data_IF_296037720943
#
_entry.id   IF_296037720943
#
_cell.length_a   1.000
_cell.length_b   1.000
_cell.length_c   1.000
_cell.angle_alpha   90.00
_cell.angle_beta   90.00
_cell.angle_gamma   90.00
#
_symmetry.space_group_name_H-M   'P 1'
#
loop_
_entity.id
_entity.type
_entity.pdbx_description
1 polymer ?
#
# COMPACT_ATOMS: atom_id res chain seq x y z
N UNK A 1 10.48 -16.96 49.51
CA UNK A 1 10.37 -16.85 48.35
C UNK A 1 9.66 -17.83 48.06
N UNK A 2 8.05 -17.76 47.79
CA UNK A 2 7.15 -18.61 47.90
C UNK A 2 6.99 -19.08 46.35
N UNK A 3 6.59 -20.56 46.47
CA UNK A 3 6.43 -21.19 45.41
C UNK A 3 6.11 -20.66 44.24
N UNK A 4 5.30 -19.17 44.14
CA UNK A 4 5.20 -18.63 42.96
C UNK A 4 6.15 -17.74 42.58
N UNK A 5 7.15 -17.48 42.96
CA UNK A 5 8.16 -17.12 42.92
C UNK A 5 9.02 -17.54 41.71
N UNK A 6 9.54 -18.98 42.29
CA UNK A 6 10.14 -19.57 41.42
C UNK A 6 9.54 -19.97 40.13
N UNK A 7 8.21 -19.71 39.76
CA UNK A 7 7.34 -19.93 38.53
C UNK A 7 7.81 -18.84 37.61
N UNK A 8 7.48 -17.69 38.16
CA UNK A 8 7.49 -16.67 37.37
C UNK A 8 9.12 -16.56 37.18
N UNK A 9 9.98 -17.09 37.78
CA UNK A 9 11.43 -16.69 37.33
C UNK A 9 11.57 -17.82 36.04
N UNK A 10 11.03 -18.64 36.45
CA UNK A 10 10.87 -19.96 35.22
C UNK A 10 10.29 -19.37 33.50
N UNK A 11 9.54 -19.10 33.67
CA UNK A 11 8.67 -18.23 32.65
C UNK A 11 8.93 -16.81 32.34
N UNK A 12 9.78 -16.07 33.17
CA UNK A 12 10.44 -14.82 32.82
C UNK A 12 12.09 -15.33 31.92
N UNK A 13 12.23 -16.21 31.70
CA UNK A 13 13.14 -17.45 31.14
C UNK A 13 13.24 -17.15 29.40
N UNK A 14 11.59 -18.03 29.47
CA UNK A 14 10.74 -18.57 28.59
C UNK A 14 10.43 -17.28 27.62
N UNK A 15 9.77 -16.23 27.97
CA UNK A 15 9.94 -15.20 27.41
C UNK A 15 10.33 -14.40 26.99
N UNK A 16 11.85 -14.00 27.50
CA UNK A 16 12.96 -13.45 26.22
C UNK A 16 13.40 -13.93 24.98
N UNK A 17 12.67 -14.97 24.83
CA UNK A 17 12.72 -15.60 23.48
C UNK A 17 11.44 -15.42 22.76
N UNK A 18 10.27 -14.91 23.14
CA UNK A 18 9.66 -14.22 22.27
C UNK A 18 9.38 -13.20 22.09
N UNK A 19 8.89 -12.46 20.69
CA UNK A 19 8.80 -11.13 20.04
C UNK A 19 8.53 -10.29 20.79
N UNK A 20 8.67 -9.08 20.98
CA UNK A 20 8.24 -7.91 22.24
C UNK A 20 6.47 -7.69 21.85
N UNK A 21 6.01 -7.79 21.03
CA UNK A 21 4.82 -7.57 20.38
C UNK A 21 3.80 -9.15 20.87
N UNK A 22 4.28 -9.88 20.72
CA UNK A 22 3.51 -11.28 21.77
C UNK A 22 3.77 -11.04 23.49
N UNK A 23 4.45 -10.26 23.77
CA UNK A 23 4.34 -9.91 25.45
C UNK A 23 3.07 -8.84 25.72
N UNK A 24 2.81 -8.04 25.24
CA UNK A 24 1.45 -7.21 24.65
C UNK A 24 0.46 -8.49 25.13
N UNK A 25 0.24 -9.07 24.24
CA UNK A 25 -0.69 -9.87 23.75
C UNK A 25 -1.19 -11.09 25.50
N UNK A 26 0.15 -10.85 25.52
CA UNK A 26 0.26 -12.23 27.02
C UNK A 26 -0.01 -11.32 28.25
N UNK A 27 -0.01 -9.82 28.39
CA UNK A 27 -0.18 -8.99 29.58
C UNK A 27 -1.57 -8.87 29.54
N UNK A 28 -2.21 -8.56 28.73
CA UNK A 28 -3.62 -8.15 28.40
C UNK A 28 -4.60 -9.27 28.60
N UNK A 29 -4.25 -10.89 28.11
CA UNK A 29 -5.24 -12.20 28.56
C UNK A 29 -4.22 -12.58 29.72
N UNK A 30 -3.32 -12.02 30.66
CA UNK A 30 -3.14 -12.37 32.29
C UNK A 30 -4.04 -11.70 33.28
N UNK A 31 -4.79 -9.95 32.78
CA UNK A 31 -5.26 -9.26 33.51
C UNK A 31 -6.99 -9.64 33.08
N UNK A 32 -6.67 -10.14 32.20
CA UNK A 32 -8.56 -10.61 32.01
C UNK A 32 -8.76 -12.30 32.73
N UNK A 33 -7.85 -12.73 32.79
CA UNK A 33 -7.82 -14.03 33.75
C UNK A 33 -7.87 -14.17 35.18
N UNK A 34 -7.37 -12.55 35.58
CA UNK A 34 -7.81 -12.73 37.40
C UNK A 34 -9.15 -12.08 37.99
N UNK A 35 -9.75 -11.85 36.34
CA UNK A 35 -11.08 -11.47 36.93
C UNK A 35 -12.44 -12.70 36.62
N UNK A 36 -12.29 -13.44 36.11
CA UNK A 36 -13.17 -14.34 35.68
C UNK A 36 -12.95 -15.71 36.55
N UNK A 37 -14.60 -16.25 37.09
CA UNK A 37 -14.81 -16.98 37.63
C UNK A 37 -14.12 -18.25 37.66
N UNK A 38 -14.55 -19.13 38.50
CA UNK A 38 -14.64 -21.03 38.08
C UNK A 38 -14.64 -21.51 36.90
N UNK A 39 -15.28 -21.29 35.89
CA UNK A 39 -16.35 -21.68 34.05
C UNK A 39 -14.66 -21.88 33.58
N UNK A 40 -13.89 -20.43 33.75
CA UNK A 40 -12.49 -20.85 32.75
C UNK A 40 -11.30 -21.34 33.25
N UNK A 41 -11.01 -21.70 34.41
CA UNK A 41 -10.33 -23.33 34.66
C UNK A 41 -10.81 -24.69 33.71
N UNK A 42 -11.98 -25.02 33.87
CA UNK A 42 -12.23 -26.05 33.03
C UNK A 42 -11.99 -25.75 31.49
N UNK A 43 -11.95 -24.82 30.95
CA UNK A 43 -11.97 -24.36 29.35
C UNK A 43 -10.42 -24.46 28.90
N UNK A 44 -9.69 -24.10 29.99
CA UNK A 44 -8.00 -24.12 30.09
C UNK A 44 -7.79 -25.36 29.69
N UNK A 45 -8.04 -26.34 30.60
CA UNK A 45 -7.64 -27.51 30.45
C UNK A 45 -7.80 -28.28 29.59
N UNK A 46 -8.59 -27.66 28.89
CA UNK A 46 -9.16 -28.51 27.47
C UNK A 46 -8.22 -27.82 26.34
N UNK A 47 -8.05 -26.75 26.12
CA UNK A 47 -6.82 -25.72 25.00
C UNK A 47 -5.60 -26.60 25.67
N UNK A 48 -5.47 -26.87 26.57
CA UNK A 48 -3.59 -27.15 27.27
C UNK A 48 -3.74 -28.70 26.27
N UNK A 49 -4.72 -29.46 26.24
CA UNK A 49 -4.75 -30.87 26.04
C UNK A 49 -4.73 -31.16 24.80
N UNK A 50 -5.08 -30.27 24.06
CA UNK A 50 -5.02 -29.86 22.62
C UNK A 50 -4.12 -29.60 22.12
N UNK A 51 -3.21 -29.15 22.41
CA UNK A 51 -1.86 -28.45 21.73
C UNK A 51 -0.70 -29.87 22.17
N UNK A 52 -1.12 -30.71 23.10
CA UNK A 52 -0.24 -32.13 23.23
C UNK A 52 0.08 -33.04 21.99
N UNK A 53 -1.41 -33.03 21.48
CA UNK A 53 -1.66 -33.73 20.15
C UNK A 53 -0.35 -34.04 19.06
N UNK A 54 -0.29 -32.75 18.36
CA UNK A 54 0.30 -32.93 17.28
C UNK A 54 2.19 -33.08 17.40
N UNK A 55 2.96 -33.61 18.29
CA UNK A 55 4.17 -33.73 18.08
C UNK A 55 4.86 -35.11 18.38
N UNK A 56 3.82 -36.18 17.84
CA UNK A 56 4.55 -37.32 17.47
C UNK A 56 4.08 -38.08 16.88
N UNK A 57 4.66 -38.21 15.13
CA UNK A 57 4.27 -39.14 14.07
C UNK A 57 5.85 -38.95 13.13
N UNK A 58 6.73 -39.32 13.87
CA UNK A 58 7.75 -39.52 12.92
C UNK A 58 9.06 -40.38 13.49
N UNK A 59 9.11 -41.41 12.63
CA UNK A 59 10.20 -42.72 13.22
C UNK A 59 9.84 -44.19 13.23
N UNK A 60 9.55 -45.01 12.49
CA UNK A 60 10.02 -46.66 11.68
C UNK A 60 9.88 -47.37 10.58
N UNK A 61 10.95 -46.72 9.90
CA UNK A 61 11.15 -48.13 8.83
C UNK A 61 12.30 -48.52 8.13
N UNK A 62 13.11 -49.05 8.55
CA UNK A 62 14.14 -49.98 7.74
C UNK A 62 13.80 -51.28 7.79
N UNK A 63 14.55 -52.00 6.63
CA UNK A 63 14.59 -53.37 6.14
C UNK A 63 13.54 -54.93 6.33
N UNK A 64 13.61 -54.85 4.98
CA UNK A 64 14.35 -56.53 4.31
C UNK A 64 12.92 -57.07 3.68
N UNK A 65 13.69 -57.64 2.54
CA UNK A 65 13.15 -58.38 2.05
C UNK A 65 12.88 -58.72 0.45
N UNK A 66 13.81 -59.24 -0.41
CA UNK A 66 13.34 -59.70 -1.86
C UNK A 66 12.38 -61.15 -1.92
N UNK A 67 11.96 -60.79 -2.95
CA UNK A 67 11.58 -62.10 -3.77
C UNK A 67 10.83 -61.55 -5.02
N UNK A 68 11.90 -62.42 -6.29
CA UNK A 68 11.62 -62.44 -7.44
C UNK A 68 10.34 -63.30 -7.72
N UNK A 69 9.06 -62.55 -8.89
CA UNK A 69 8.34 -63.17 -9.93
C UNK A 69 8.79 -62.55 -10.58
N UNK A 70 9.16 -62.80 -11.96
CA UNK A 70 8.90 -62.96 -13.65
C UNK A 70 7.52 -62.98 -13.96
N UNK A 71 6.75 -61.98 -14.78
CA UNK A 71 6.04 -62.35 -15.78
C UNK A 71 5.20 -61.74 -16.75
N UNK A 72 6.22 -61.57 -18.03
CA UNK A 72 6.57 -60.71 -18.96
C UNK A 72 4.99 -60.68 -19.57
N UNK A 73 4.58 -59.14 -19.98
CA UNK A 73 3.91 -58.77 -21.20
C UNK A 73 3.91 -57.43 -21.64
N UNK A 74 3.65 -57.61 -22.61
CA UNK A 74 4.34 -56.33 -23.78
C UNK A 74 4.43 -55.28 -24.03
N UNK A 75 5.49 -54.68 -23.96
CA UNK A 75 5.67 -53.33 -23.68
C UNK A 75 5.26 -52.27 -25.26
N UNK A 76 4.02 -51.65 -24.79
CA UNK A 76 3.21 -50.57 -25.60
C UNK A 76 4.25 -48.81 -25.38
N UNK A 77 4.46 -48.87 -26.64
CA UNK A 77 5.72 -47.58 -26.30
C UNK A 77 4.51 -46.68 -26.16
N UNK A 78 4.28 -46.09 -25.54
CA UNK A 78 3.50 -44.60 -25.22
C UNK A 78 4.81 -43.75 -24.98
N UNK A 79 4.65 -43.23 -26.11
CA UNK A 79 5.48 -41.81 -26.21
C UNK A 79 5.01 -40.92 -25.44
N UNK A 80 5.27 -40.91 -24.20
CA UNK A 80 5.19 -39.82 -22.65
C UNK A 80 6.01 -38.51 -23.68
N UNK A 81 5.23 -37.77 -24.30
CA UNK A 81 6.04 -36.07 -24.16
C UNK A 81 6.16 -35.58 -22.66
N UNK A 82 7.34 -35.92 -22.59
CA UNK A 82 8.46 -35.55 -21.52
C UNK A 82 7.48 -33.79 -21.84
N UNK A 83 6.79 -33.55 -20.72
CA UNK A 83 6.54 -32.10 -20.38
C UNK A 83 7.91 -31.41 -19.55
N UNK A 84 8.08 -30.70 -20.39
CA UNK A 84 9.44 -29.84 -20.16
C UNK A 84 8.99 -29.45 -18.43
N UNK A 85 9.90 -29.40 -17.46
CA UNK A 85 9.94 -28.53 -16.40
C UNK A 85 9.75 -27.32 -16.44
N UNK A 86 8.31 -26.84 -15.73
CA UNK A 86 8.15 -25.51 -16.11
C UNK A 86 8.93 -24.46 -15.18
N UNK A 87 9.77 -23.31 -15.76
CA UNK A 87 10.45 -22.71 -14.61
C UNK A 87 9.70 -21.90 -13.76
N UNK A 88 9.70 -22.35 -12.29
CA UNK A 88 8.82 -22.01 -10.95
C UNK A 88 9.90 -20.26 -10.96
N UNK A 89 9.03 -18.89 -10.85
CA UNK A 89 9.44 -18.05 -10.41
C UNK A 89 8.89 -17.08 -9.07
N UNK A 90 10.01 -16.87 -8.38
CA UNK A 90 9.22 -16.57 -6.65
C UNK A 90 8.42 -14.65 -6.76
N UNK A 91 7.38 -14.99 -6.87
CA UNK A 91 6.98 -13.28 -7.19
C UNK A 91 6.71 -12.68 -5.41
N UNK A 92 7.35 -11.57 -4.80
CA UNK A 92 6.40 -11.27 -3.86
C UNK A 92 5.79 -10.04 -3.73
N UNK A 93 4.72 -10.03 -3.17
CA UNK A 93 3.77 -8.91 -3.19
C UNK A 93 2.78 -8.91 -1.77
N UNK A 94 1.74 -8.38 -1.83
CA UNK A 94 1.05 -7.77 -0.43
C UNK A 94 -0.36 -8.33 -1.01
N UNK A 95 -1.35 -8.27 -0.20
CA UNK A 95 -2.69 -8.57 -0.36
C UNK A 95 -3.46 -9.75 -1.40
N UNK A 96 -2.30 -10.28 -1.62
CA UNK A 96 -2.64 -11.43 -3.05
C UNK A 96 -3.96 -11.87 -2.67
N UNK A 97 -4.08 -12.36 -1.86
CA UNK A 97 -5.53 -13.91 -1.34
C UNK A 97 -6.72 -12.41 -1.38
N UNK A 98 -6.76 -11.06 -1.14
CA UNK A 98 -8.02 -9.93 -1.21
C UNK A 98 -7.72 -9.28 -2.49
N UNK A 99 -6.79 -9.11 -3.09
CA UNK A 99 -6.50 -8.82 -4.66
C UNK A 99 -6.57 -9.23 -6.06
N UNK A 100 -8.21 -9.22 -5.90
CA UNK A 100 -8.12 -10.24 -7.45
C UNK A 100 -7.32 -10.21 -8.61
N UNK A 101 -7.14 -8.58 -8.95
CA UNK A 101 -6.65 -8.30 -9.67
C UNK A 101 -4.86 -9.13 -10.22
N UNK A 102 -4.31 -9.16 -9.09
CA UNK A 102 -3.10 -10.05 -9.14
C UNK A 102 -3.03 -11.78 -9.36
N UNK A 103 -4.20 -12.19 -9.19
CA UNK A 103 -4.90 -13.38 -9.55
C UNK A 103 -4.64 -13.61 -10.75
N UNK A 104 -5.83 -12.64 -11.21
CA UNK A 104 -6.24 -12.42 -12.79
C UNK A 104 -4.85 -12.47 -13.72
N UNK A 105 -3.85 -11.74 -13.07
CA UNK A 105 -3.38 -10.86 -13.92
C UNK A 105 -1.85 -12.21 -13.59
N UNK A 106 -1.55 -12.88 -13.07
CA UNK A 106 -0.70 -14.21 -12.87
C UNK A 106 -1.38 -15.55 -13.68
N UNK A 107 -2.92 -15.59 -13.38
CA UNK A 107 -3.30 -16.36 -14.64
C UNK A 107 -3.18 -16.48 -15.77
N UNK A 108 -3.23 -15.05 -16.46
CA UNK A 108 -3.16 -15.05 -17.96
C UNK A 108 -1.30 -14.59 -18.04
N UNK A 109 -0.60 -14.35 -17.34
CA UNK A 109 0.42 -14.56 -17.35
C UNK A 109 0.91 -16.22 -17.92
N UNK A 110 0.69 -17.18 -17.14
CA UNK A 110 1.02 -18.27 -17.35
C UNK A 110 0.78 -19.07 -18.03
N UNK A 111 -0.95 -18.21 -18.93
CA UNK A 111 -1.45 -19.11 -19.59
C UNK A 111 -1.14 -18.83 -21.27
N UNK A 112 -0.26 -17.62 -21.22
CA UNK A 112 0.57 -16.89 -22.40
C UNK A 112 2.38 -17.34 -22.34
N UNK A 113 2.71 -17.56 -20.88
CA UNK A 113 4.36 -18.39 -20.86
C UNK A 113 3.74 -19.76 -20.05
N UNK A 114 3.22 -21.00 -21.15
CA UNK A 114 3.21 -22.17 -20.31
C UNK A 114 4.47 -22.97 -20.00
N UNK A 115 5.64 -22.18 -19.98
CA UNK A 115 6.81 -22.72 -19.54
C UNK A 115 7.59 -22.28 -18.21
N UNK A 116 7.07 -21.29 -17.62
CA UNK A 116 6.84 -20.43 -16.75
C UNK A 116 5.92 -20.98 -15.52
N UNK A 117 6.13 -21.01 -14.24
CA UNK A 117 5.27 -20.98 -13.18
C UNK A 117 5.30 -20.02 -12.28
N UNK A 118 4.24 -19.08 -11.58
CA UNK A 118 5.05 -18.21 -10.93
C UNK A 118 4.20 -18.60 -9.23
N UNK A 119 5.32 -18.79 -8.56
CA UNK A 119 4.49 -19.03 -7.15
C UNK A 119 5.08 -17.73 -5.80
N UNK A 120 3.69 -17.05 -5.66
CA UNK A 120 3.50 -15.82 -4.86
C UNK A 120 3.65 -15.96 -3.27
N UNK A 121 5.06 -15.64 -2.85
CA UNK A 121 5.25 -15.09 -1.78
C UNK A 121 4.79 -13.87 -0.99
N UNK A 122 3.38 -14.29 -0.23
CA UNK A 122 2.42 -12.86 0.38
C UNK A 122 2.73 -12.71 1.83
N UNK A 123 3.03 -11.13 1.77
CA UNK A 123 3.39 -11.03 2.63
C UNK A 123 2.30 -9.67 3.24
N UNK A 124 1.71 -9.68 4.23
CA UNK A 124 0.94 -8.58 4.89
C UNK A 124 1.29 -6.93 4.35
N UNK A 125 0.08 -5.95 4.18
CA UNK A 125 0.74 -5.12 3.96
C UNK A 125 1.51 -4.35 4.15
N UNK A 126 0.81 -4.32 6.15
CA UNK A 126 1.34 -3.35 7.01
C UNK A 126 2.94 -4.15 7.40
N UNK A 127 3.31 -5.16 7.08
CA UNK A 127 4.68 -5.63 7.54
C UNK A 127 5.86 -5.56 5.82
N UNK A 128 5.00 -5.41 5.19
CA UNK A 128 5.53 -5.86 3.48
C UNK A 128 7.00 -5.12 3.69
N UNK A 129 7.51 -3.97 3.88
CA UNK A 129 8.69 -3.10 3.52
C UNK A 129 9.51 -3.24 4.57
N UNK A 130 9.56 -4.03 5.84
CA UNK A 130 9.80 -4.50 6.97
C UNK A 130 11.01 -5.62 6.01
N UNK A 131 9.42 -6.85 6.11
CA UNK A 131 9.68 -8.37 5.30
C UNK A 131 10.71 -8.41 4.23
N UNK A 132 10.41 -7.55 3.69
CA UNK A 132 10.80 -8.13 2.35
C UNK A 132 12.70 -7.42 2.25
N UNK A 133 12.80 -6.45 2.89
CA UNK A 133 14.12 -6.17 3.13
C UNK A 133 14.86 -7.23 3.88
N UNK A 134 14.40 -7.75 4.90
CA UNK A 134 14.93 -9.10 5.78
C UNK A 134 15.17 -10.36 4.99
N UNK A 135 14.04 -10.49 3.47
CA UNK A 135 14.13 -11.55 2.95
C UNK A 135 15.40 -11.49 2.08
N UNK A 136 15.33 -10.37 1.35
CA UNK A 136 16.05 -10.40 0.35
C UNK A 136 17.76 -9.85 0.99
N UNK A 137 17.93 -9.37 2.38
CA UNK A 137 19.38 -9.52 2.78
C UNK A 137 19.59 -10.81 3.43
N UNK A 138 18.78 -12.00 3.95
CA UNK A 138 19.20 -13.16 4.29
C UNK A 138 19.48 -14.11 3.26
N UNK A 139 18.94 -13.84 1.36
CA UNK A 139 18.99 -14.28 0.47
C UNK A 139 18.01 -15.33 -0.09
N UNK A 140 16.83 -15.12 0.53
CA UNK A 140 15.92 -15.69 0.00
C UNK A 140 15.66 -15.78 -0.94
N UNK A 141 14.68 -17.04 -1.83
CA UNK A 141 14.87 -17.26 -2.81
C UNK A 141 13.46 -16.62 -3.62
N UNK A 142 13.82 -15.58 -3.87
CA UNK A 142 12.74 -14.63 -4.40
C UNK A 142 13.42 -14.16 -5.99
N UNK A 143 12.59 -13.81 -7.26
CA UNK A 143 12.55 -13.68 -8.17
C UNK A 143 12.00 -12.03 -8.18
N UNK A 144 11.10 -11.84 -8.15
CA UNK A 144 10.09 -10.51 -8.60
C UNK A 144 9.88 -9.92 -7.09
N UNK A 145 9.89 -8.34 -6.99
CA UNK A 145 9.75 -7.80 -5.87
C UNK A 145 8.61 -6.81 -6.48
N UNK A 146 7.60 -6.58 -6.20
CA UNK A 146 6.54 -5.47 -6.00
C UNK A 146 6.96 -4.45 -4.88
N UNK A 147 7.38 -2.96 -5.31
CA UNK A 147 7.73 -1.92 -4.10
C UNK A 147 6.50 -1.57 -3.45
N UNK A 148 6.05 -1.26 -2.48
CA UNK A 148 5.04 -0.40 -2.32
C UNK A 148 4.73 1.07 -2.48
N UNK A 149 5.86 1.72 -2.32
CA UNK A 149 6.18 3.21 -2.75
C UNK A 149 7.42 3.41 -3.09
N UNK A 150 7.86 4.15 -4.05
CA UNK A 150 9.17 4.72 -4.40
C UNK A 150 10.35 5.09 -3.68
N UNK A 151 9.94 5.48 -1.85
CA UNK A 151 10.99 5.84 -1.02
C UNK A 151 11.61 4.34 -0.75
N UNK A 152 10.79 3.18 -0.92
CA UNK A 152 11.15 1.68 -0.47
C UNK A 152 12.31 1.14 -1.31
N UNK A 153 11.86 1.24 -2.59
CA UNK A 153 12.86 1.36 -3.99
C UNK A 153 14.06 1.75 -3.71
N UNK A 154 14.59 2.97 -3.47
CA UNK A 154 15.45 3.33 -2.84
C UNK A 154 16.39 2.54 -2.07
N UNK A 155 15.43 2.37 -0.62
CA UNK A 155 16.69 1.51 0.14
C UNK A 155 17.43 0.12 -0.74
N UNK A 156 16.54 -0.71 -1.21
CA UNK A 156 16.33 -2.09 -2.24
C UNK A 156 17.78 -1.43 -3.50
N UNK A 157 17.73 -0.48 -3.41
CA UNK A 157 18.58 0.04 -4.74
C UNK A 157 20.06 0.63 -3.96
N UNK A 158 19.94 1.42 -2.88
CA UNK A 158 21.26 1.55 -2.58
C UNK A 158 22.13 0.28 -1.52
N UNK A 159 21.28 -1.14 -1.29
CA UNK A 159 21.35 -2.22 -0.92
C UNK A 159 21.69 -2.90 -1.97
N UNK A 160 21.74 -2.95 -3.36
CA UNK A 160 21.98 -3.65 -4.10
C UNK A 160 21.25 -4.78 -4.44
N UNK A 161 20.53 -4.97 -4.12
CA UNK A 161 19.04 -5.68 -3.89
C UNK A 161 18.15 -6.26 -5.20
N UNK A 162 18.41 -5.24 -5.93
CA UNK A 162 17.74 -5.01 -7.33
C UNK A 162 18.88 -4.71 -8.56
N UNK A 163 18.17 -5.43 -10.06
CA UNK A 163 19.41 -4.77 -10.50
C UNK A 163 18.79 -4.12 -11.41
N UNK A 164 19.48 -3.08 -12.41
CA UNK A 164 19.51 -2.18 -13.38
C UNK A 164 18.65 -3.27 -14.52
N UNK A 165 17.83 -2.37 -14.81
CA UNK A 165 16.89 -2.85 -16.46
C UNK A 165 17.04 -2.70 -17.31
N UNK A 166 18.06 -1.47 -17.59
CA UNK A 166 18.21 -0.91 -18.75
C UNK A 166 18.59 -1.80 -20.27
N UNK A 167 19.71 -2.50 -19.64
CA UNK A 167 19.75 -3.67 -20.84
C UNK A 167 18.25 -4.08 -21.09
N UNK A 168 17.22 -4.59 -20.27
CA UNK A 168 16.57 -5.57 -20.36
C UNK A 168 15.23 -4.57 -20.98
N UNK A 169 14.98 -3.31 -20.91
CA UNK A 169 13.79 -2.44 -21.03
C UNK A 169 14.89 -2.09 -22.70
N UNK A 170 15.78 -1.49 -22.88
CA UNK A 170 16.35 -1.60 -24.39
C UNK A 170 16.05 -2.75 -25.20
N UNK A 171 16.50 -4.08 -24.65
CA UNK A 171 15.98 -5.43 -25.82
C UNK A 171 14.80 -5.57 -26.05
N UNK A 172 13.72 -5.28 -24.84
CA UNK A 172 12.66 -4.83 -25.07
C UNK A 172 11.56 -3.74 -26.16
N UNK A 173 12.85 -3.22 -26.57
CA UNK A 173 11.94 -1.88 -27.01
C UNK A 173 11.13 -0.88 -26.77
N UNK A 174 11.23 -0.93 -25.11
CA UNK A 174 9.84 -0.52 -24.29
C UNK A 174 9.72 1.23 -24.74
N UNK A 175 8.66 1.57 -24.85
CA UNK A 175 8.40 2.88 -24.94
C UNK A 175 7.63 3.67 -24.11
N UNK A 176 8.55 4.74 -23.56
CA UNK A 176 8.61 5.19 -22.50
C UNK A 176 6.75 6.11 -22.96
N UNK A 177 6.68 6.14 -23.74
CA UNK A 177 5.09 7.31 -23.92
C UNK A 177 4.20 6.59 -23.20
N UNK A 178 4.20 5.65 -23.20
CA UNK A 178 3.01 5.16 -22.95
C UNK A 178 2.96 4.89 -21.34
N UNK A 179 3.95 5.49 -20.39
CA UNK A 179 3.74 5.49 -19.30
C UNK A 179 4.15 6.94 -18.70
N UNK A 180 4.27 7.79 -19.43
CA UNK A 180 4.11 8.93 -19.27
C UNK A 180 5.26 9.91 -18.89
N UNK A 181 6.88 9.47 -18.61
CA UNK A 181 7.64 10.03 -18.14
C UNK A 181 7.99 9.43 -17.08
N UNK A 182 7.41 8.29 -16.38
CA UNK A 182 7.27 7.29 -14.96
C UNK A 182 9.16 6.75 -14.79
N UNK A 183 9.26 6.41 -16.25
CA UNK A 183 10.18 5.73 -16.27
C UNK A 183 11.73 6.36 -16.26
N UNK A 184 11.73 7.60 -16.20
CA UNK A 184 13.00 8.67 -15.93
C UNK A 184 12.96 8.91 -14.08
N UNK A 185 11.64 9.05 -13.77
CA UNK A 185 11.32 9.21 -12.43
C UNK A 185 11.87 8.20 -11.35
N UNK A 186 12.00 6.67 -11.75
CA UNK A 186 12.42 5.81 -11.20
C UNK A 186 13.64 5.34 -11.56
N UNK A 187 14.81 6.31 -12.17
CA UNK A 187 15.58 6.45 -12.09
C UNK A 187 16.64 6.93 -11.11
N UNK A 188 18.13 6.58 -10.75
CA UNK A 188 18.60 6.72 -10.22
C UNK A 188 20.14 6.77 -10.36
N UNK A 189 20.87 7.62 -10.17
CA UNK A 189 22.25 7.68 -11.06
C UNK A 189 22.04 7.43 -12.76
N UNK A 190 21.35 7.79 -13.07
CA UNK A 190 20.91 7.31 -14.50
C UNK A 190 20.59 6.01 -14.86
N UNK A 191 20.42 5.11 -13.98
CA UNK A 191 20.01 3.66 -13.95
C UNK A 191 18.68 3.53 -13.72
N UNK A 192 17.55 2.54 -14.68
CA UNK A 192 16.37 2.36 -14.19
C UNK A 192 16.42 0.86 -13.24
N UNK A 193 15.73 0.75 -12.50
CA UNK A 193 15.60 -0.29 -11.15
C UNK A 193 14.16 -1.28 -11.17
N UNK A 194 13.46 0.03 -11.80
CA UNK A 194 11.88 -0.71 -11.72
C UNK A 194 11.49 -0.49 -12.71
N UNK A 195 10.15 -1.47 -13.31
CA UNK A 195 9.34 -0.39 -13.84
C UNK A 195 7.69 -0.32 -13.34
N UNK A 196 7.31 0.85 -13.48
CA UNK A 196 6.20 0.69 -13.55
C UNK A 196 5.18 -0.04 -13.49
N UNK A 197 4.27 -0.45 -12.55
CA UNK A 197 3.32 -1.52 -12.24
C UNK A 197 1.89 -0.81 -12.28
N UNK A 198 1.73 -0.01 -11.42
CA UNK A 198 0.59 0.74 -11.94
C UNK A 198 0.66 1.95 -11.23
N UNK A 199 0.27 3.02 -10.71
CA UNK A 199 -0.28 4.44 -10.54
C UNK A 199 -1.85 4.37 -9.98
N UNK A 200 -1.76 5.43 -8.76
CA UNK A 200 -2.67 6.19 -7.94
C UNK A 200 -2.36 7.71 -8.11
N UNK A 201 -3.32 7.98 -8.41
CA UNK A 201 -3.66 9.43 -8.26
C UNK A 201 -4.15 9.89 -6.83
N UNK A 202 -3.82 11.37 -6.47
CA UNK A 202 -4.48 11.91 -5.36
C UNK A 202 -6.07 12.53 -5.50
N UNK A 203 -6.97 12.16 -5.50
CA UNK A 203 -8.10 12.97 -5.57
C UNK A 203 -9.13 13.12 -4.65
N UNK A 204 -10.07 14.20 -4.33
CA UNK A 204 -11.06 14.34 -3.77
C UNK A 204 -11.91 13.69 -4.06
N UNK A 205 -12.62 12.65 -2.80
CA UNK A 205 -13.98 11.89 -2.46
C UNK A 205 -15.04 12.75 -2.20
N UNK A 206 -16.20 12.45 -2.31
CA UNK A 206 -17.45 13.27 -1.77
C UNK A 206 -18.75 12.09 -1.79
N UNK A 207 -19.46 12.41 -0.58
CA UNK A 207 -20.54 11.63 -0.31
C UNK A 207 -21.62 12.31 -1.16
N UNK A 208 -22.33 12.03 -2.06
CA UNK A 208 -23.27 12.86 -3.05
C UNK A 208 -24.56 13.08 -1.44
N UNK A 209 -24.97 12.04 -1.27
CA UNK A 209 -26.32 11.90 -0.11
C UNK A 209 -26.30 12.99 0.92
N UNK A 210 -24.64 12.90 1.28
CA UNK A 210 -24.70 13.86 2.53
C UNK A 210 -24.93 15.72 2.10
N UNK A 211 -24.31 15.52 0.81
CA UNK A 211 -24.85 16.98 0.44
C UNK A 211 -26.07 17.33 -0.15
N UNK A 212 -26.80 16.25 -0.87
CA UNK A 212 -28.12 16.51 -1.17
C UNK A 212 -29.17 16.68 -0.01
N UNK A 213 -28.65 16.03 1.12
CA UNK A 213 -29.41 16.53 2.21
C UNK A 213 -28.78 17.21 3.09
N UNK A 214 -27.71 18.01 2.84
CA UNK A 214 -27.87 19.45 3.55
C UNK A 214 -28.12 20.35 2.40
N UNK A 215 -28.12 20.02 1.56
CA UNK A 215 -28.80 20.88 0.60
C UNK A 215 -27.91 21.84 0.08
N UNK A 216 -26.76 21.78 0.00
CA UNK A 216 -24.91 22.23 -0.33
C UNK A 216 -24.48 21.74 -1.94
N UNK A 217 -24.39 22.79 -2.49
CA UNK A 217 -23.84 21.70 -3.71
C UNK A 217 -22.41 21.47 -3.43
N UNK A 218 -22.21 19.96 -4.69
CA UNK A 218 -21.37 19.47 -4.37
C UNK A 218 -19.98 20.10 -5.09
N UNK A 219 -18.50 20.01 -4.62
CA UNK A 219 -17.20 20.16 -4.84
C UNK A 219 -17.03 19.88 -5.93
N UNK A 220 -16.23 20.81 -6.30
CA UNK A 220 -16.09 21.33 -7.79
C UNK A 220 -14.71 21.39 -8.63
N UNK A 221 -14.21 20.55 -9.88
CA UNK A 221 -12.63 20.97 -9.83
C UNK A 221 -12.51 22.44 -9.42
N UNK A 222 -11.36 23.04 -9.78
CA UNK A 222 -10.39 24.24 -9.62
C UNK A 222 -11.06 24.94 -7.90
N UNK A 223 -11.62 24.36 -7.36
CA UNK A 223 -11.44 24.80 -5.74
C UNK A 223 -10.33 25.07 -5.58
N UNK A 224 -10.50 26.35 -4.60
CA UNK A 224 -9.20 26.41 -4.01
C UNK A 224 -9.50 26.04 -2.18
N UNK A 225 -7.99 26.00 -1.69
CA UNK A 225 -8.14 25.55 -0.42
C UNK A 225 -8.94 26.23 0.44
N UNK A 226 -9.37 27.79 0.44
CA UNK A 226 -10.29 28.28 1.09
C UNK A 226 -11.39 28.07 1.06
N UNK A 227 -11.97 27.71 -0.46
CA UNK A 227 -13.18 27.03 -0.93
C UNK A 227 -13.26 25.90 -0.28
N UNK A 228 -12.64 24.98 -0.03
CA UNK A 228 -12.77 23.50 0.40
C UNK A 228 -12.65 23.72 1.73
N UNK A 229 -11.99 24.62 2.54
CA UNK A 229 -12.52 24.60 4.08
C UNK A 229 -13.75 25.53 4.28
N UNK A 230 -14.17 26.11 3.72
CA UNK A 230 -15.81 26.68 3.81
C UNK A 230 -16.55 25.66 3.49
N UNK A 231 -16.62 25.01 2.37
CA UNK A 231 -16.98 24.08 2.52
C UNK A 231 -17.22 22.80 3.10
N UNK A 232 -16.09 22.59 3.77
CA UNK A 232 -16.00 21.52 5.14
C UNK A 232 -16.45 22.06 6.06
N UNK A 233 -16.76 23.27 6.36
CA UNK A 233 -17.34 23.90 7.81
C UNK A 233 -18.63 23.68 7.33
N UNK A 234 -19.46 24.06 5.93
CA UNK A 234 -20.52 24.18 5.57
C UNK A 234 -21.37 22.26 6.20
N UNK A 235 -20.68 21.72 5.46
CA UNK A 235 -20.88 19.80 5.59
C UNK A 235 -20.82 19.40 6.84
N UNK A 236 -20.17 20.39 8.05
CA UNK A 236 -19.88 19.83 9.21
C UNK A 236 -21.25 19.72 10.29
N UNK A 237 -21.64 18.86 10.73
CA UNK A 237 -22.97 18.64 11.52
C UNK A 237 -22.81 17.73 12.91
N UNK A 238 -24.20 18.07 13.59
CA UNK A 238 -24.34 17.04 14.65
C UNK A 238 -22.71 17.14 15.92
N UNK A 239 -23.09 16.05 17.11
CA UNK A 239 -22.59 16.32 17.84
C UNK A 239 -21.89 15.02 18.34
N UNK A 240 -21.14 14.92 19.14
CA UNK A 240 -20.73 13.46 20.08
C UNK A 240 -20.67 12.34 18.96
N UNK A 241 -21.40 11.13 19.24
CA UNK A 241 -21.57 10.11 18.26
C UNK A 241 -22.27 10.23 16.89
N UNK A 242 -22.97 11.18 16.36
CA UNK A 242 -23.88 11.45 15.17
C UNK A 242 -22.81 12.94 14.89
N UNK A 243 -21.72 13.22 15.34
CA UNK A 243 -20.82 14.24 14.51
C UNK A 243 -20.53 14.10 13.38
N UNK A 244 -20.63 14.36 11.65
CA UNK A 244 -20.65 14.20 10.41
C UNK A 244 -19.51 15.51 10.43
N UNK A 245 -18.28 15.10 10.36
CA UNK A 245 -17.08 15.80 9.63
C UNK A 245 -17.30 16.44 8.18
N UNK A 246 -16.86 17.65 7.83
CA UNK A 246 -17.15 18.21 6.36
C UNK A 246 -15.95 17.72 5.74
N UNK A 247 -14.92 17.08 6.26
CA UNK A 247 -13.57 16.42 5.40
C UNK A 247 -13.17 15.58 6.65
N UNK A 248 -12.27 14.51 6.01
CA UNK A 248 -11.27 13.99 6.63
C UNK A 248 -9.73 14.18 6.05
N UNK A 249 -9.06 14.18 7.02
CA UNK A 249 -7.66 14.23 6.61
C UNK A 249 -6.81 13.18 7.22
N UNK A 250 -6.33 12.54 6.52
CA UNK A 250 -5.64 11.56 7.41
C UNK A 250 -4.42 11.45 8.12
N UNK A 251 -3.85 10.65 8.78
CA UNK A 251 -2.15 11.17 9.45
C UNK A 251 -0.97 10.92 8.84
N UNK A 252 -1.26 10.43 7.37
CA UNK A 252 0.09 10.54 6.25
C UNK A 252 0.28 12.09 5.69
N UNK A 253 1.42 12.29 6.21
CA UNK A 253 1.91 13.77 5.77
C UNK A 253 1.66 14.28 4.55
N UNK A 254 1.51 13.46 3.19
CA UNK A 254 1.67 13.36 2.17
C UNK A 254 -0.07 13.90 2.37
N UNK A 255 -0.97 13.65 3.02
CA UNK A 255 -2.16 13.90 2.74
C UNK A 255 -2.59 15.58 2.97
N UNK A 256 -1.72 16.14 3.61
CA UNK A 256 -1.59 17.66 3.11
C UNK A 256 -0.45 17.87 2.16
N UNK A 257 0.41 17.30 2.20
CA UNK A 257 1.52 17.65 1.15
C UNK A 257 1.21 17.65 -0.16
N UNK A 258 0.45 16.83 -0.30
CA UNK A 258 -0.34 16.78 -1.99
C UNK A 258 -0.76 17.69 -2.41
N UNK A 259 -1.29 18.67 -1.70
CA UNK A 259 -2.00 19.87 -1.82
C UNK A 259 -0.90 20.80 -2.87
N UNK A 260 0.36 20.94 -1.58
CA UNK A 260 1.31 21.64 -2.36
C UNK A 260 2.04 20.88 -3.59
N UNK A 261 1.88 19.87 -3.56
CA UNK A 261 2.83 18.87 -4.61
C UNK A 261 2.29 19.20 -6.02
N UNK A 262 0.74 19.43 -5.63
CA UNK A 262 -0.19 19.41 -7.21
C UNK A 262 0.58 20.68 -7.82
N UNK A 263 0.66 22.05 -7.20
CA UNK A 263 0.82 23.14 -7.45
C UNK A 263 2.73 23.58 -7.79
N UNK A 264 3.37 22.00 -7.44
CA UNK A 264 4.86 22.19 -7.44
C UNK A 264 5.50 23.28 -5.94
N UNK A 265 4.35 23.48 -4.96
CA UNK A 265 4.74 24.25 -4.45
C UNK A 265 6.62 23.09 -3.39
N UNK A 266 5.94 22.13 -3.35
CA UNK A 266 6.72 21.05 -2.53
C UNK A 266 7.16 19.66 -2.82
N UNK A 267 8.18 19.56 -2.62
CA UNK A 267 8.87 18.44 -3.11
C UNK A 267 9.97 18.00 -1.87
N UNK A 268 10.25 17.05 -0.95
CA UNK A 268 11.50 16.88 0.34
C UNK A 268 12.40 16.62 -0.68
N UNK A 269 13.34 17.01 0.02
CA UNK A 269 14.59 17.22 -0.57
C UNK A 269 14.65 17.95 -2.17
N UNK A 270 13.66 18.48 -2.35
CA UNK A 270 14.06 19.63 -3.87
C UNK A 270 13.50 20.90 -3.25
N UNK A 271 12.59 20.82 -2.47
CA UNK A 271 12.18 22.11 -2.30
C UNK A 271 12.23 22.43 -0.75
N UNK A 272 11.78 23.94 -0.64
CA UNK A 272 12.12 24.83 1.01
C UNK A 272 10.63 24.16 1.48
N UNK A 273 10.77 23.57 3.10
CA UNK A 273 9.05 23.05 3.51
C UNK A 273 9.11 24.00 3.99
N UNK A 274 9.30 25.35 4.29
CA UNK A 274 8.56 26.80 4.53
C UNK A 274 7.72 26.76 3.55
N UNK A 275 7.19 26.32 2.70
CA UNK A 275 6.07 26.39 1.18
C UNK A 275 5.20 25.89 1.58
N UNK A 276 4.95 24.79 2.90
CA UNK A 276 4.20 24.27 3.83
C UNK A 276 3.55 25.32 4.60
N UNK A 277 3.96 26.19 5.12
CA UNK A 277 3.58 26.97 5.99
C UNK A 277 1.44 26.96 5.66
N UNK A 278 1.34 27.82 4.59
CA UNK A 278 0.15 28.02 4.17
C UNK A 278 -1.10 27.05 4.35
N UNK A 279 -0.43 26.08 3.96
CA UNK A 279 -1.19 24.22 3.87
C UNK A 279 -1.31 24.07 5.36
N UNK A 280 0.01 24.34 6.42
CA UNK A 280 -0.35 23.31 7.71
C UNK A 280 -1.73 24.49 8.42
N UNK A 281 -1.22 26.03 8.35
CA UNK A 281 -2.43 26.86 8.71
C UNK A 281 -3.78 26.68 8.72
N UNK A 282 -4.15 26.35 7.13
CA UNK A 282 -5.35 26.35 6.93
C UNK A 282 -6.10 24.48 7.08
N UNK A 283 -5.33 23.90 6.99
CA UNK A 283 -5.60 22.43 7.66
C UNK A 283 -5.52 22.44 9.57
N UNK A 284 -5.11 22.72 10.36
CA UNK A 284 -4.92 23.42 11.68
C UNK A 284 -5.58 24.30 12.11
N UNK A 285 -6.87 25.08 11.02
CA UNK A 285 -7.69 26.04 11.66
C UNK A 285 -9.03 25.28 11.21
N UNK A 286 -9.22 24.17 10.26
CA UNK A 286 -10.03 23.26 10.35
C UNK A 286 -10.59 22.66 11.13
N UNK A 287 -9.20 21.87 11.99
CA UNK A 287 -8.97 20.91 13.36
C UNK A 287 -9.38 21.80 14.24
N UNK A 288 -9.24 23.14 14.64
CA UNK A 288 -9.29 23.72 15.83
C UNK A 288 -9.91 25.04 16.01
N UNK A 289 -10.28 25.65 14.92
CA UNK A 289 -11.43 27.04 14.63
C UNK A 289 -12.91 25.99 14.52
N UNK A 290 -12.42 25.21 13.07
CA UNK A 290 -14.09 24.93 12.17
C UNK A 290 -14.49 23.62 12.98
N UNK A 291 -13.69 22.76 12.96
CA UNK A 291 -13.83 21.56 13.86
C UNK A 291 -14.51 20.65 12.72
N UNK A 292 -13.82 20.98 11.42
CA UNK A 292 -14.36 20.53 9.93
C UNK A 292 -13.55 19.30 9.80
N UNK A 293 -12.68 18.92 10.15
CA UNK A 293 -12.11 18.15 10.27
C UNK A 293 -11.68 17.04 11.88
N UNK A 294 -11.23 15.53 12.02
CA UNK A 294 -11.45 15.31 13.47
C UNK A 294 -9.50 15.50 13.69
N UNK A 295 -9.84 15.66 14.96
CA UNK A 295 -8.22 15.74 15.60
C UNK A 295 -7.33 14.90 15.26
N UNK A 296 -5.87 15.57 14.79
CA UNK A 296 -4.95 14.48 14.34
C UNK A 296 -4.78 13.63 15.78
N UNK A 297 -4.04 14.13 16.73
CA UNK A 297 -4.15 13.07 17.72
C UNK A 297 -5.21 12.13 18.57
N UNK A 298 -6.15 12.58 17.58
CA UNK A 298 -7.63 11.42 18.38
C UNK A 298 -7.41 10.17 17.36
N UNK A 299 -6.87 11.12 15.91
CA UNK A 299 -6.47 9.59 14.86
C UNK A 299 -5.79 8.74 15.55
N UNK A 300 -4.22 9.03 15.54
CA UNK A 300 -3.21 8.68 15.83
C UNK A 300 -3.39 7.56 16.64
N UNK A 301 -4.05 8.26 18.00
CA UNK A 301 -4.00 7.35 19.09
C UNK A 301 -5.42 6.45 19.27
N UNK A 302 -6.47 6.33 18.41
CA UNK A 302 -7.32 5.51 18.13
C UNK A 302 -7.17 4.38 16.53
N UNK A 303 -6.21 4.90 15.88
CA UNK A 303 -5.60 4.26 15.10
C UNK A 303 -7.02 4.04 13.91
N UNK A 304 -7.44 5.95 14.20
CA UNK A 304 -9.08 5.44 13.25
C UNK A 304 -8.47 5.70 11.57
N UNK A 305 -9.01 4.48 10.64
CA UNK A 305 -8.83 4.72 9.10
C UNK A 305 -9.85 5.41 8.58
N UNK A 306 -9.08 5.81 7.69
CA UNK A 306 -9.85 6.89 6.55
C UNK A 306 -11.20 6.30 5.63
N UNK A 307 -11.28 4.67 5.18
CA UNK A 307 -11.97 4.33 5.06
C UNK A 307 -13.19 3.78 5.78
N UNK A 308 -13.16 3.80 7.05
CA UNK A 308 -13.92 3.43 7.84
C UNK A 308 -14.71 4.55 8.41
N UNK A 309 -13.97 5.56 8.51
CA UNK A 309 -14.78 7.06 8.24
C UNK A 309 -15.80 7.25 7.33
N UNK A 310 -15.09 7.39 6.14
CA UNK A 310 -16.41 7.17 4.78
C UNK A 310 -17.37 6.18 4.75
N UNK A 311 -17.05 5.48 4.65
CA UNK A 311 -17.84 4.51 5.16
C UNK A 311 -19.30 4.68 5.74
N UNK A 312 -18.98 4.59 7.18
CA UNK A 312 -20.15 5.19 7.66
C UNK A 312 -20.61 6.51 7.93
N UNK A 313 -20.05 6.92 6.57
CA UNK A 313 -21.00 8.65 6.51
C UNK A 313 -20.19 9.70 8.06
N UNK A 314 -19.50 9.51 8.43
CA UNK A 314 -18.73 10.09 9.65
C UNK A 314 -17.86 11.46 8.88
N UNK A 315 -17.92 11.86 7.77
CA UNK A 315 -17.08 12.66 7.05
C UNK A 315 -17.85 12.79 5.05
N UNK A 316 -17.94 14.10 5.03
CA UNK A 316 -18.72 14.62 3.86
C UNK A 316 -17.64 14.05 2.71
N UNK A 317 -16.52 14.57 2.65
CA UNK A 317 -15.38 14.59 1.97
C UNK A 317 -14.15 13.67 2.51
N UNK A 318 -13.50 13.09 1.90
CA UNK A 318 -11.61 12.51 1.86
C UNK A 318 -11.50 12.68 0.70
N UNK A 319 -9.62 13.11 0.55
CA UNK A 319 -8.55 13.04 -0.29
C UNK A 319 -7.60 11.63 -0.06
N UNK A 320 -7.87 10.81 -1.03
CA UNK A 320 -7.25 9.44 -1.10
C UNK A 320 -6.79 9.62 -2.47
N UNK A 321 -5.93 8.65 -2.31
CA UNK A 321 -5.42 8.04 -4.22
C UNK A 321 -6.74 7.01 -5.00
N UNK A 322 -6.17 6.84 -6.25
CA UNK A 322 -7.42 6.05 -6.94
C UNK A 322 -7.44 4.81 -6.42
N UNK A 323 -6.79 4.20 -5.83
CA UNK A 323 -7.10 2.69 -5.04
C UNK A 323 -8.57 3.05 -4.36
N UNK A 324 -8.50 3.90 -3.74
CA UNK A 324 -10.29 3.85 -3.19
C UNK A 324 -11.09 3.75 -3.76
N UNK A 325 -11.59 3.87 -4.84
CA UNK A 325 -12.64 3.68 -5.99
C UNK A 325 -13.22 2.08 -6.16
N UNK A 326 -11.37 1.29 -6.17
CA UNK A 326 -11.89 -0.06 -6.36
C UNK A 326 -12.55 -0.67 -4.47
N UNK A 327 -12.22 0.10 -3.94
CA UNK A 327 -12.53 -0.41 -2.34
C UNK A 327 -14.17 -0.02 -2.15
N UNK A 328 -14.22 1.50 -2.80
CA UNK A 328 -15.80 1.86 -2.68
C UNK A 328 -16.75 1.22 -3.64
N UNK A 329 -16.17 0.45 -5.61
CA UNK A 329 -16.98 -0.27 -5.74
C UNK A 329 -17.47 -1.49 -5.02
N UNK A 330 -15.97 -1.96 -4.06
CA UNK A 330 -15.98 -3.77 -3.71
C UNK A 330 -17.66 -3.58 -2.71
N UNK A 331 -17.12 -2.57 -1.60
CA UNK A 331 -17.64 -2.34 -0.51
C UNK A 331 -19.42 -2.00 -1.05
N UNK A 332 -19.96 -1.09 -2.31
CA UNK A 332 -21.13 -1.27 -2.73
C UNK A 332 -21.66 -2.52 -3.14
N UNK A 333 -20.86 -3.28 -3.98
CA UNK A 333 -21.40 -4.50 -4.52
C UNK A 333 -21.69 -5.40 -3.21
N UNK A 334 -21.00 -5.55 -2.22
CA UNK A 334 -21.24 -6.16 -1.42
C UNK A 334 -22.40 -5.59 -0.34
N UNK A 335 -22.96 -4.49 -0.18
CA UNK A 335 -23.89 -4.01 0.21
C UNK A 335 -23.19 -3.63 1.60
N UNK A 336 -22.08 -3.00 2.09
CA UNK A 336 -21.51 -2.52 3.16
C UNK A 336 -21.56 -0.75 2.98
N UNK A 337 -21.96 -0.56 1.58
CA UNK A 337 -22.02 1.11 1.54
C UNK A 337 -23.16 1.03 0.50
N UNK A 338 -24.36 2.02 1.00
CA UNK A 338 -25.57 2.07 -0.20
C UNK A 338 -25.68 3.48 -0.85
N UNK A 339 -24.91 4.72 -0.90
CA UNK A 339 -24.96 5.73 -0.40
C UNK A 339 -24.11 6.49 -1.98
N UNK A 340 -24.35 7.40 -2.35
CA UNK A 340 -23.54 7.80 -3.78
C UNK A 340 -22.65 8.44 -3.48
N UNK A 341 -21.34 8.28 -4.51
CA UNK A 341 -20.70 9.14 -4.45
C UNK A 341 -19.88 9.93 -5.79
N UNK A 342 -19.12 11.06 -5.63
CA UNK A 342 -18.48 11.15 -6.53
C UNK A 342 -16.83 12.12 -6.22
N UNK A 343 -16.48 12.08 -7.36
CA UNK A 343 -14.71 12.27 -6.84
C UNK A 343 -14.78 14.26 -8.20
N UNK A 344 -13.39 14.77 -7.26
CA UNK A 344 -13.11 15.60 -7.73
C UNK A 344 -11.38 15.87 -7.84
N UNK A 345 -11.08 17.04 -8.68
CA UNK A 345 -9.61 17.14 -8.50
C UNK A 345 -9.24 17.53 -7.22
N UNK A 346 -7.95 17.58 -6.33
CA UNK A 346 -7.54 18.32 -5.62
C UNK A 346 -8.01 19.59 -5.34
N UNK A 347 -8.43 20.45 -4.44
CA UNK A 347 -8.44 21.91 -4.08
C UNK A 347 -6.74 22.26 -4.63
N UNK A 348 -6.76 23.88 -5.23
CA UNK A 348 -5.29 24.15 -5.43
C UNK A 348 -5.21 25.53 -4.21
N UNK A 349 -4.35 25.90 -3.86
CA UNK A 349 -3.92 26.84 -2.99
C UNK A 349 -4.34 28.45 -3.46
N UNK A 350 -3.79 28.55 -4.81
CA UNK A 350 -4.26 30.03 -5.39
C UNK A 350 -4.65 30.13 -6.42
N UNK A 351 -6.08 28.86 -6.60
CA UNK A 351 -7.10 28.78 -7.06
C UNK A 351 -6.93 28.57 -8.79
N UNK A 352 -5.74 28.36 -9.12
CA UNK A 352 -4.96 27.67 -11.06
C UNK A 352 -6.12 27.25 -11.18
N UNK A 353 -6.48 26.40 -10.82
CA UNK A 353 -7.45 24.62 -11.09
C UNK A 353 -6.64 24.16 -12.35
N UNK A 354 -5.05 24.22 -11.92
CA UNK A 354 -4.46 23.17 -12.91
C UNK A 354 -4.62 21.91 -13.29
N UNK A 355 -4.48 21.29 -14.23
CA UNK A 355 -5.37 19.56 -14.48
C UNK A 355 -4.05 18.71 -14.03
N UNK A 356 -3.25 19.13 -13.00
CA UNK A 356 -2.00 18.72 -12.67
C UNK A 356 -2.18 17.49 -11.66
N UNK A 357 -1.48 15.95 -11.81
CA UNK A 357 -2.15 14.92 -10.84
C UNK A 357 -0.92 14.77 -10.10
N UNK A 358 -1.32 14.04 -8.47
CA UNK A 358 0.04 13.95 -7.51
C UNK A 358 -0.02 12.51 -7.66
N UNK A 359 0.88 11.25 -8.03
CA UNK A 359 0.85 10.34 -7.93
C UNK A 359 1.35 9.15 -7.34
N UNK A 360 1.16 8.05 -7.26
CA UNK A 360 2.10 7.12 -6.08
C UNK A 360 2.37 6.15 -7.22
N UNK A 361 3.42 5.21 -7.44
CA UNK A 361 3.26 4.38 -8.23
C UNK A 361 4.11 3.33 -7.47
N UNK A 362 3.79 1.96 -7.60
CA UNK A 362 4.07 0.80 -7.30
C UNK A 362 5.07 0.22 -8.76
N UNK A 363 6.37 0.44 -8.35
CA UNK A 363 7.25 -0.26 -9.03
C UNK A 363 7.44 -1.71 -8.46
N UNK A 364 8.16 -2.22 -9.66
CA UNK A 364 8.15 -3.84 -9.97
C UNK A 364 9.34 -4.26 -10.44
N UNK A 365 10.33 -4.67 -9.40
CA UNK A 365 12.05 -4.83 -9.65
C UNK A 365 12.10 -6.38 -10.13
N UNK A 366 13.50 -6.78 -10.37
CA UNK A 366 13.77 -8.34 -10.25
C UNK A 366 15.25 -8.30 -9.29
N UNK A 367 14.91 -9.27 -8.41
CA UNK A 367 15.86 -9.54 -7.25
C UNK A 367 17.71 -9.50 -7.94
N UNK A 368 18.22 -9.14 -7.51
CA UNK A 368 19.59 -9.01 -7.72
C UNK A 368 20.71 -10.07 -7.60
N UNK A 369 19.94 -11.35 -7.26
CA UNK A 369 20.01 -12.84 -6.15
C UNK A 369 19.52 -13.81 -7.17
N UNK A 370 18.40 -13.02 -7.95
CA UNK A 370 17.53 -14.20 -8.69
C UNK A 370 18.39 -15.53 -9.80
N UNK A 371 18.25 -16.15 -9.75
CA UNK A 371 18.76 -17.26 -10.58
C UNK A 371 17.84 -17.92 -12.02
N UNK A 372 16.70 -16.91 -11.99
CA UNK A 372 15.79 -16.69 -12.86
C UNK A 372 15.42 -15.17 -14.04
N UNK A 373 16.71 -14.39 -13.58
CA UNK A 373 16.23 -12.79 -13.82
C UNK A 373 15.78 -12.82 -15.26
N UNK A 374 16.10 -13.82 -16.68
CA UNK A 374 15.04 -13.68 -18.02
C UNK A 374 14.01 -13.99 -17.66
N UNK A 375 13.27 -15.30 -16.99
CA UNK A 375 12.22 -15.20 -16.71
C UNK A 375 11.44 -14.92 -15.59
N UNK A 376 11.99 -13.52 -15.11
CA UNK A 376 11.47 -12.52 -13.92
C UNK A 376 11.19 -11.32 -14.47
N UNK A 377 11.94 -11.22 -15.97
CA UNK A 377 11.99 -10.06 -16.57
C UNK A 377 10.84 -10.07 -17.78
N UNK A 378 10.56 -11.66 -18.15
CA UNK A 378 9.59 -12.10 -18.61
C UNK A 378 7.52 -11.53 -18.44
N UNK A 379 8.26 -12.01 -17.09
CA UNK A 379 7.12 -11.62 -15.73
C UNK A 379 6.62 -10.18 -15.94
N UNK A 380 7.72 -9.37 -15.18
CA UNK A 380 7.79 -8.32 -15.70
C UNK A 380 6.86 -7.71 -16.53
N UNK A 381 7.79 -7.44 -18.13
CA UNK A 381 7.36 -7.31 -19.26
C UNK A 381 5.87 -7.30 -19.31
N UNK A 382 5.35 -8.62 -19.11
CA UNK A 382 3.82 -8.77 -19.55
C UNK A 382 3.20 -7.72 -18.52
N UNK A 383 3.64 -8.06 -16.93
CA UNK A 383 2.46 -7.18 -16.23
C UNK A 383 3.07 -5.88 -16.25
N UNK A 384 3.86 -5.41 -16.77
CA UNK A 384 3.68 -3.73 -16.82
C UNK A 384 3.83 -3.07 -18.26
N UNK A 385 3.10 -4.12 -19.37
CA UNK A 385 3.19 -4.03 -20.79
C UNK A 385 1.61 -4.13 -21.20
N UNK A 386 1.15 -3.95 -21.86
CA UNK A 386 -0.43 -3.58 -22.75
C UNK A 386 -1.09 -4.97 -22.37
N UNK A 387 -0.69 -5.91 -22.35
CA UNK A 387 -1.64 -7.49 -21.62
C UNK A 387 -1.94 -6.88 -20.61
N UNK A 388 -1.11 -6.96 -19.68
CA UNK A 388 -0.70 -6.75 -17.75
C UNK A 388 -1.96 -5.81 -17.29
N UNK A 389 -1.74 -4.47 -18.38
CA UNK A 389 -2.59 -3.44 -17.72
C UNK A 389 -3.55 -3.54 -18.57
N UNK A 390 -4.16 -3.57 -19.47
CA UNK A 390 -5.29 -4.36 -19.82
C UNK A 390 -6.19 -5.14 -18.46
N UNK A 391 -5.84 -6.50 -18.02
CA UNK A 391 -5.99 -7.21 -17.33
C UNK A 391 -6.48 -6.58 -15.82
N UNK A 392 -5.58 -5.76 -15.47
CA UNK A 392 -5.70 -5.00 -14.23
C UNK A 392 -6.77 -3.64 -13.98
N UNK A 393 -6.09 -3.15 -15.57
CA UNK A 393 -7.43 -2.07 -15.83
C UNK A 393 -9.08 -2.58 -15.57
N UNK A 394 -9.54 -4.22 -16.47
CA UNK A 394 -10.48 -4.60 -16.27
C UNK A 394 -11.27 -4.76 -14.94
N UNK A 395 -10.49 -4.52 -14.11
CA UNK A 395 -10.16 -5.15 -12.26
C UNK A 395 -10.37 -3.57 -11.68
N UNK A 396 -10.66 -2.51 -12.38
CA UNK A 396 -10.88 -1.02 -11.69
C UNK A 396 -9.22 -0.68 -11.44
N UNK A 397 -8.31 -1.07 -11.60
CA UNK A 397 -6.79 -0.57 -11.40
C UNK A 397 -6.51 0.16 -12.41
N UNK A 398 -5.94 1.29 -11.99
CA UNK A 398 -4.64 2.28 -13.46
C UNK A 398 -3.60 1.40 -13.46
N UNK A 399 -3.28 1.37 -14.40
CA UNK A 399 -2.06 0.27 -14.77
C UNK A 399 -0.88 2.23 -14.88
N UNK A 400 0.53 1.83 -14.85
CA UNK A 400 0.80 2.80 -14.90
C UNK A 400 0.73 3.12 -17.02
N UNK A 401 1.35 1.49 -17.68
CA UNK A 401 1.17 1.80 -18.97
C UNK A 401 -0.68 2.25 -18.77
N UNK A 402 -0.43 3.12 -20.05
CA UNK A 402 -1.84 3.82 -20.45
C UNK A 402 -1.52 4.06 -22.09
N UNK A 403 -2.79 2.86 -22.87
CA UNK A 403 -2.96 3.21 -24.29
C UNK A 403 -4.09 3.31 -24.59
N UNK A 404 -4.77 3.52 -25.47
CA UNK A 404 -6.06 3.98 -25.60
C UNK A 404 -7.01 2.61 -25.54
N UNK A 405 -6.64 1.37 -25.28
CA UNK A 405 -7.57 0.27 -24.94
C UNK A 405 -7.82 0.44 -23.58
N UNK A 406 -6.25 0.74 -22.85
CA UNK A 406 -6.94 0.87 -21.47
C UNK A 406 -7.42 2.15 -21.08
N UNK A 407 -7.45 2.95 -21.54
CA UNK A 407 -8.42 4.34 -21.19
C UNK A 407 -9.95 3.68 -21.61
N UNK A 408 -9.91 2.98 -22.85
CA UNK A 408 -12.27 2.43 -23.26
C UNK A 408 -12.25 1.30 -21.95
N UNK A 409 -11.32 0.59 -21.86
CA UNK A 409 -11.42 -0.37 -20.28
C UNK A 409 -11.81 0.15 -19.47
N UNK A 410 -10.99 1.28 -18.75
CA UNK A 410 -11.72 2.20 -17.44
C UNK A 410 -12.92 3.31 -17.75
N UNK A 411 -12.80 3.50 -18.56
CA UNK A 411 -13.70 4.36 -18.96
C UNK A 411 -15.33 4.14 -19.09
N UNK A 412 -15.12 2.66 -19.53
CA UNK A 412 -16.48 1.10 -19.44
C UNK A 412 -16.87 0.54 -18.26
N UNK A 413 -16.10 0.59 -17.15
CA UNK A 413 -16.08 0.27 -15.78
C UNK A 413 -17.63 0.92 -15.37
N UNK A 414 -18.26 -0.26 -14.79
CA UNK A 414 -19.58 0.05 -14.02
C UNK A 414 -19.34 0.42 -12.83
N UNK A 415 -20.03 1.91 -12.40
CA UNK A 415 -19.90 2.52 -10.72
C UNK A 415 -19.27 3.38 -10.75
N UNK A 416 -17.71 3.64 -11.82
CA UNK A 416 -17.06 4.44 -11.77
C UNK A 416 -17.67 5.81 -12.33
N UNK A 417 -16.97 6.96 -11.58
CA UNK A 417 -18.07 8.42 -12.03
C UNK A 417 -17.33 8.62 -13.55
N UNK A 418 -18.11 9.35 -13.96
CA UNK A 418 -17.82 9.58 -15.70
C UNK A 418 -16.56 10.66 -15.83
N UNK A 419 -16.31 11.26 -15.01
CA UNK A 419 -14.95 12.24 -14.90
C UNK A 419 -13.29 11.85 -14.58
N UNK A 420 -13.84 10.49 -13.70
CA UNK A 420 -12.47 9.86 -13.49
C UNK A 420 -11.45 9.39 -14.17
N UNK A 421 -11.90 9.30 -15.64
CA UNK A 421 -11.05 9.23 -17.12
C UNK A 421 -9.65 10.73 -17.08
N UNK A 422 -10.30 11.88 -16.14
CA UNK A 422 -9.64 13.22 -16.31
C UNK A 422 -8.46 13.43 -15.53
N UNK A 423 -8.61 12.79 -14.30
CA UNK A 423 -7.83 12.66 -13.14
C UNK A 423 -6.61 11.37 -13.63
N UNK A 424 -6.92 10.63 -14.39
CA UNK A 424 -6.12 9.75 -14.95
C UNK A 424 -4.89 10.19 -16.23
N UNK A 425 -5.28 10.99 -17.08
CA UNK A 425 -5.10 11.62 -17.55
C UNK A 425 -4.10 13.20 -17.83
N UNK A 426 -3.54 13.33 -16.69
CA UNK A 426 -3.30 14.51 -16.12
C UNK A 426 -2.54 15.48 -16.86
N UNK A 427 -2.10 16.11 -17.11
CA UNK A 427 -1.08 17.34 -18.03
C UNK A 427 -0.24 16.84 -17.89
N UNK A 428 0.17 17.01 -16.55
CA UNK A 428 1.43 16.62 -15.61
C UNK A 428 0.97 15.43 -14.21
N UNK A 429 2.30 14.93 -14.31
CA UNK A 429 2.32 14.22 -13.03
C UNK A 429 3.58 14.66 -12.27
N UNK A 430 3.43 14.69 -10.72
CA UNK A 430 3.99 14.59 -9.70
C UNK A 430 4.19 13.37 -9.08
N UNK A 431 5.30 12.84 -8.95
CA UNK A 431 5.41 11.99 -7.86
C UNK A 431 5.20 12.16 -5.78
N UNK A 432 4.37 11.63 -5.57
CA UNK A 432 4.05 12.25 -3.99
C UNK A 432 5.48 12.04 -3.30
N UNK A 433 6.51 11.08 -3.51
CA UNK A 433 7.78 10.92 -2.97
C UNK A 433 8.97 10.65 -4.33
N UNK A 434 10.02 11.39 -3.87
CA UNK A 434 11.19 11.33 -5.39
C UNK A 434 11.77 9.72 -4.39
N UNK A 435 12.59 9.46 -5.73
CA UNK A 435 13.55 8.40 -5.64
C UNK A 435 14.66 8.88 -5.43
N UNK A 436 15.13 8.83 -4.20
CA UNK A 436 16.28 9.52 -3.26
C UNK A 436 17.06 8.52 -2.54
N UNK A 437 18.40 8.67 -2.21
CA UNK A 437 18.90 7.50 -1.84
C UNK A 437 18.62 7.49 0.02
N UNK A 438 18.43 9.00 0.10
CA UNK A 438 18.16 8.66 1.78
C UNK A 438 16.42 9.21 1.87
N UNK A 439 15.50 8.80 0.87
CA UNK A 439 14.33 8.93 1.06
C UNK A 439 13.82 8.29 2.62
N UNK A 440 14.48 7.27 3.03
CA UNK A 440 13.85 6.34 3.92
C UNK A 440 13.94 7.53 5.91
N UNK A 441 15.42 7.70 5.50
CA UNK A 441 15.18 8.71 6.34
C UNK A 441 14.49 10.06 6.61
N UNK A 442 14.64 10.64 5.11
CA UNK A 442 13.91 12.18 5.33
C UNK A 442 12.05 11.76 5.52
N UNK A 443 11.61 11.00 5.00
CA UNK A 443 10.08 10.42 5.46
C UNK A 443 9.80 10.10 6.78
N UNK A 444 11.03 9.67 7.26
CA UNK A 444 11.20 9.91 9.21
C UNK A 444 11.13 11.22 9.46
N UNK A 445 11.91 11.61 9.26
CA UNK A 445 11.93 13.22 9.55
C UNK A 445 10.61 13.86 9.14
N UNK A 446 10.04 13.64 8.38
CA UNK A 446 9.01 14.43 7.76
C UNK A 446 7.75 13.96 8.55
N UNK A 447 7.59 12.81 8.82
CA UNK A 447 6.26 12.43 10.13
C UNK A 447 6.30 12.51 11.43
N UNK A 448 7.70 12.37 11.61
CA UNK A 448 7.88 13.15 13.09
C UNK A 448 7.29 14.83 12.94
N UNK A 449 8.04 15.47 12.59
CA UNK A 449 7.90 16.73 12.65
C UNK A 449 6.23 17.46 12.33
N UNK A 450 5.92 16.58 11.24
CA UNK A 450 4.17 16.54 10.69
C UNK A 450 3.42 16.53 11.81
N UNK A 451 3.84 15.50 12.72
CA UNK A 451 3.14 14.67 13.57
C UNK A 451 3.21 15.91 14.87
N UNK A 452 4.13 16.58 15.26
CA UNK A 452 4.45 17.84 16.06
C UNK A 452 3.46 18.78 15.93
N UNK A 453 3.55 19.51 14.61
CA UNK A 453 2.86 20.42 14.36
C UNK A 453 1.59 19.81 14.00
N UNK A 454 0.75 19.01 13.26
CA UNK A 454 -0.55 18.29 13.77
C UNK A 454 -0.94 18.24 15.04
N UNK A 455 0.07 17.93 16.00
CA UNK A 455 -1.07 17.77 17.34
C UNK A 455 -0.93 19.55 18.08
N UNK A 456 -0.27 20.34 17.53
CA UNK A 456 -0.16 21.69 18.46
C UNK A 456 1.27 21.07 19.35
N UNK A 457 1.99 20.78 19.25
CA UNK A 457 3.38 20.73 20.63
C UNK A 457 4.05 21.47 20.03
N UNK A 458 4.43 21.92 18.36
CA UNK A 458 5.09 22.99 17.72
C UNK A 458 3.93 23.95 16.96
N UNK A 459 4.65 25.00 17.00
CA UNK A 459 4.03 26.24 15.98
C UNK A 459 4.87 25.88 14.63
N UNK A 460 3.67 26.01 13.65
CA UNK A 460 4.59 25.79 12.25
C UNK A 460 5.65 26.48 12.08
N UNK A 461 5.87 27.01 12.39
CA UNK A 461 7.25 27.83 12.09
C UNK A 461 8.62 27.10 12.83
N UNK A 462 8.23 26.43 14.17
CA UNK A 462 8.93 26.07 14.86
C UNK A 462 9.29 24.48 14.32
N UNK A 463 7.90 23.83 13.90
CA UNK A 463 7.99 22.49 13.04
C UNK A 463 8.92 22.42 11.75
N UNK A 464 8.58 23.48 10.87
CA UNK A 464 9.02 23.30 9.82
C UNK A 464 10.56 24.20 9.52
N UNK A 465 10.95 24.84 10.40
CA UNK A 465 12.13 25.18 10.83
C UNK A 465 13.34 24.09 11.26
N UNK A 466 12.83 23.13 12.24
CA UNK A 466 13.46 21.71 12.54
C UNK A 466 13.36 20.63 11.66
N UNK A 467 12.56 20.65 10.50
CA UNK A 467 12.00 19.71 9.36
C UNK A 467 13.02 20.10 8.57
N UNK A 468 13.17 21.20 8.07
CA UNK A 468 14.30 21.83 7.58
C UNK A 468 15.35 21.56 7.53
N UNK A 469 16.37 22.04 8.90
CA UNK A 469 17.66 21.73 9.29
C UNK A 469 18.02 19.84 9.35
N UNK A 470 17.00 19.21 9.84
CA UNK A 470 16.98 18.28 9.44
C UNK A 470 17.07 17.59 8.20
N UNK A 471 16.41 17.83 7.65
CA UNK A 471 16.79 17.37 6.12
C UNK A 471 17.78 17.75 5.72
N UNK A 472 18.31 19.03 5.72
CA UNK A 472 19.80 19.57 4.98
C UNK A 472 20.80 19.03 5.86
N UNK A 473 20.62 18.41 7.37
CA UNK A 473 21.68 17.00 7.39
C UNK A 473 21.77 16.20 6.95
N UNK A 474 20.65 15.29 6.62
CA UNK A 474 21.01 14.51 5.59
C UNK A 474 21.65 14.54 4.34
N UNK A 475 21.10 15.94 3.65
CA UNK A 475 21.87 15.62 2.56
C UNK A 475 22.94 16.50 2.09
N UNK A 476 23.76 16.83 3.06
CA UNK A 476 25.05 17.10 3.12
C UNK A 476 26.21 16.09 2.86
#
# INVERSE_FOLDING_TARGET
MNKIDKNILKYTKYLNQIHKNDIFALKTIFHISEKGGTNMKKMWKQMAMALIGIGTVLSVSACGGKENTTSNEPQTTANVAESEAKTEIKVALWDYTNAKYYKNLIEEFEKNNEDISVKVIEISADEYNDKIQIMLSGGDDVDVVFTKEVASLAGLIQKGQVLSLDDYIQKANIDESYYGGMLNELALDGKVYAMPFKKDCTILYYNKDLFDKAGVEYPKDGMTLTDYRELAAKMTSGEGAEKVYGAHLHTWPRSLQNFARKTDDFQIAEKPVANLADYYDIFLKMQNEDKSIMDYGTLKARNIHYSGVFYNQQCAMVTMGTWFVNNLLEQKANGTIDFNWGICSLPDIDGSGNANGVIGVTPVSINAASKHPEEAWRFIEFATGAQGAAVIANSGIIPAYVDDNVKSIISGLDGIPENFSDYINADKFYLEQPLHPDAGELEQINSEEHSLIMCGEVSIEEGLQEMQKRIDEVLK
#
